data_IF_768805041562
#
_entry.id   IF_768805041562
#
_cell.length_a   1.000
_cell.length_b   1.000
_cell.length_c   1.000
_cell.angle_alpha   90.00
_cell.angle_beta   90.00
_cell.angle_gamma   90.00
#
_symmetry.space_group_name_H-M   'P 1'
#
loop_
_entity.id
_entity.type
_entity.pdbx_description
1 polymer ?
#
# COMPACT_ATOMS: atom_id res chain seq x y z
N UNK A 1 71.69 9.86 43.61
CA UNK A 1 71.39 9.19 42.38
C UNK A 1 70.79 8.27 42.11
N UNK A 2 69.48 8.30 42.15
CA UNK A 2 68.84 6.89 41.47
C UNK A 2 67.48 7.76 40.44
N UNK A 3 67.66 7.20 39.15
CA UNK A 3 66.60 7.44 38.45
C UNK A 3 65.28 7.14 39.37
N UNK A 4 64.00 8.20 38.35
CA UNK A 4 62.78 7.40 38.00
C UNK A 4 62.02 8.22 36.98
N UNK A 5 62.00 7.33 35.82
CA UNK A 5 61.13 7.32 35.43
C UNK A 5 59.85 7.11 35.32
N UNK A 6 58.59 8.35 35.14
CA UNK A 6 57.30 8.19 35.63
C UNK A 6 56.46 9.10 34.43
N UNK A 7 55.78 8.82 34.02
CA UNK A 7 54.75 10.09 33.33
C UNK A 7 54.70 10.68 32.60
N UNK A 8 54.69 10.38 31.71
CA UNK A 8 53.78 11.10 30.19
C UNK A 8 53.34 10.13 29.38
N UNK A 9 52.59 9.71 29.97
CA UNK A 9 51.23 8.72 29.50
C UNK A 9 50.25 9.10 30.64
N UNK A 10 49.80 9.92 30.69
CA UNK A 10 47.86 10.07 31.12
C UNK A 10 47.83 11.81 30.59
N UNK A 11 47.27 12.20 29.29
CA UNK A 11 46.78 13.73 29.22
C UNK A 11 45.92 14.07 27.64
N UNK A 12 45.48 12.66 27.81
CA UNK A 12 44.20 12.72 26.70
C UNK A 12 42.92 12.11 27.19
N UNK A 13 42.22 12.59 28.33
CA UNK A 13 40.93 11.85 28.52
C UNK A 13 40.76 13.28 29.61
N UNK A 14 39.58 13.92 28.74
CA UNK A 14 38.58 14.46 30.09
C UNK A 14 39.00 16.65 29.58
N UNK A 15 39.45 16.88 28.33
CA UNK A 15 39.52 18.18 27.82
C UNK A 15 37.88 18.32 27.18
N UNK A 16 36.50 18.52 27.97
CA UNK A 16 35.04 18.74 27.44
C UNK A 16 35.46 20.04 26.89
N UNK A 17 35.07 20.47 25.56
CA UNK A 17 35.84 21.79 25.10
C UNK A 17 34.70 22.89 25.63
N UNK A 18 35.27 23.96 25.70
CA UNK A 18 34.94 24.97 26.26
C UNK A 18 33.62 25.62 25.25
N UNK A 19 33.20 25.40 23.80
CA UNK A 19 32.41 25.46 22.94
C UNK A 19 30.93 24.59 23.26
N UNK A 20 31.62 23.26 23.68
CA UNK A 20 30.13 22.06 23.90
C UNK A 20 29.73 22.70 25.90
N UNK A 21 30.87 23.26 26.49
CA UNK A 21 29.73 23.65 27.47
C UNK A 21 29.31 24.89 28.20
N UNK A 22 29.57 25.68 26.44
CA UNK A 22 28.75 27.16 26.39
C UNK A 22 27.56 26.72 25.91
N UNK A 23 27.55 25.43 24.66
CA UNK A 23 26.49 25.47 24.45
C UNK A 23 25.27 24.75 25.31
N UNK A 24 25.64 23.98 25.85
CA UNK A 24 25.33 23.41 26.85
C UNK A 24 24.57 24.34 27.99
N UNK A 25 25.60 25.22 28.22
CA UNK A 25 25.17 26.56 29.26
C UNK A 25 24.02 26.92 28.84
N UNK A 26 23.87 27.43 27.32
CA UNK A 26 23.01 28.27 26.67
C UNK A 26 21.85 27.46 26.87
N UNK A 27 21.96 25.90 26.22
CA UNK A 27 20.93 25.19 26.26
C UNK A 27 20.10 25.00 27.89
N UNK A 28 20.75 24.63 28.68
CA UNK A 28 19.98 25.00 30.34
C UNK A 28 19.37 26.55 30.38
N UNK A 29 20.04 27.33 29.73
CA UNK A 29 19.54 28.70 30.29
C UNK A 29 17.94 28.95 29.14
N UNK A 30 17.85 28.45 28.18
CA UNK A 30 17.47 28.15 26.97
C UNK A 30 16.17 27.46 27.45
N UNK A 31 16.27 26.31 28.68
CA UNK A 31 15.08 25.70 29.14
C UNK A 31 14.91 26.09 30.66
N UNK A 32 15.09 27.08 30.99
CA UNK A 32 14.82 28.06 32.18
C UNK A 32 13.44 28.68 31.06
N UNK A 33 13.88 29.06 30.16
CA UNK A 33 12.78 29.94 29.23
C UNK A 33 11.50 29.42 28.56
N UNK A 34 11.18 28.19 28.42
CA UNK A 34 10.52 27.45 27.70
C UNK A 34 9.32 27.66 28.34
N UNK A 35 8.00 28.04 27.42
CA UNK A 35 6.53 27.78 27.51
C UNK A 35 6.17 26.29 28.21
N UNK A 36 5.61 26.60 29.37
CA UNK A 36 5.02 25.41 30.30
C UNK A 36 4.02 24.21 29.24
N UNK A 37 4.37 23.12 29.30
CA UNK A 37 3.57 22.36 28.53
C UNK A 37 2.16 22.63 29.66
N UNK A 38 0.62 22.78 28.36
CA UNK A 38 -0.93 22.21 29.32
C UNK A 38 -1.55 22.82 28.90
N UNK A 39 -2.64 23.02 28.86
CA UNK A 39 -3.55 24.14 28.17
C UNK A 39 -4.12 24.66 29.56
N UNK A 40 -3.97 24.35 30.92
CA UNK A 40 -4.32 25.14 31.91
C UNK A 40 -5.67 25.93 32.24
N UNK A 41 -6.33 25.11 30.84
CA UNK A 41 -7.86 25.99 30.73
C UNK A 41 -9.32 24.79 31.52
N UNK A 42 -9.64 25.04 32.66
CA UNK A 42 -10.68 24.21 33.15
C UNK A 42 -12.26 24.91 32.59
N UNK A 43 -12.83 24.93 31.42
CA UNK A 43 -13.41 25.71 30.50
C UNK A 43 -15.26 24.93 31.18
N UNK A 44 -15.96 25.37 31.07
CA UNK A 44 -17.44 24.55 32.02
C UNK A 44 -17.72 23.10 31.02
N UNK A 45 -18.12 22.57 31.55
CA UNK A 45 -17.52 20.81 30.56
C UNK A 45 -19.20 20.63 30.84
N UNK A 46 -19.98 20.08 29.34
CA UNK A 46 -21.19 19.74 29.64
C UNK A 46 -20.94 18.59 28.87
N UNK A 47 -21.19 17.52 30.14
CA UNK A 47 -20.92 15.99 29.77
C UNK A 47 -22.49 15.54 29.08
N UNK A 48 -23.61 16.16 28.57
CA UNK A 48 -24.81 15.58 27.86
C UNK A 48 -24.44 16.05 26.58
N UNK A 49 -23.61 17.13 26.19
CA UNK A 49 -23.67 17.18 24.25
C UNK A 49 -22.29 16.40 23.94
N UNK A 50 -21.18 16.10 24.83
CA UNK A 50 -20.88 14.84 24.84
C UNK A 50 -21.13 13.68 24.38
N UNK A 51 -21.86 12.92 25.30
CA UNK A 51 -22.45 11.94 25.19
C UNK A 51 -23.29 11.71 23.91
N UNK A 52 -24.23 13.04 23.12
CA UNK A 52 -24.64 13.04 22.54
C UNK A 52 -23.74 13.34 20.96
N UNK A 53 -22.86 14.11 21.25
CA UNK A 53 -22.03 13.98 19.97
C UNK A 53 -21.51 12.35 19.67
N UNK A 54 -20.76 10.90 21.49
CA UNK A 54 -20.33 9.93 21.02
C UNK A 54 -21.55 9.39 20.00
N UNK A 55 -23.09 9.06 20.47
CA UNK A 55 -23.99 8.97 19.93
C UNK A 55 -24.29 8.76 18.54
N UNK A 56 -23.75 10.27 18.12
CA UNK A 56 -23.78 10.82 16.76
C UNK A 56 -23.21 10.42 15.54
N UNK A 57 -21.51 10.54 16.26
CA UNK A 57 -20.45 10.17 15.69
C UNK A 57 -20.57 8.14 15.60
N UNK A 58 -21.12 7.78 16.66
CA UNK A 58 -21.29 6.02 16.04
C UNK A 58 -22.46 5.88 14.90
N UNK A 59 -23.43 6.95 15.41
CA UNK A 59 -24.55 6.11 14.37
C UNK A 59 -24.07 6.76 12.73
N UNK A 60 -23.11 8.26 12.45
CA UNK A 60 -22.86 8.49 11.32
C UNK A 60 -21.93 7.75 10.51
N UNK A 61 -20.59 7.34 11.28
CA UNK A 61 -19.83 6.22 10.93
C UNK A 61 -20.43 4.58 10.53
N UNK A 62 -21.08 4.45 11.31
CA UNK A 62 -21.43 2.98 11.21
C UNK A 62 -22.67 2.93 9.78
N UNK A 63 -23.39 4.02 10.04
CA UNK A 63 -24.38 4.41 8.35
C UNK A 63 -23.38 4.22 7.05
N UNK A 64 -22.27 5.47 7.27
CA UNK A 64 -21.38 5.64 6.10
C UNK A 64 -20.51 4.28 6.11
N UNK A 65 -20.25 3.86 6.44
CA UNK A 65 -19.23 2.49 6.16
C UNK A 65 -19.98 1.37 5.98
N UNK A 66 -21.14 1.36 6.45
CA UNK A 66 -21.86 0.00 6.14
C UNK A 66 -22.90 0.49 4.67
N UNK A 67 -22.92 1.84 3.98
CA UNK A 67 -23.59 2.23 3.10
C UNK A 67 -23.64 1.43 1.79
N UNK A 68 -22.28 1.71 1.36
CA UNK A 68 -21.47 0.86 0.03
C UNK A 68 -21.89 -0.66 0.16
N UNK A 69 -21.48 -0.97 1.55
CA UNK A 69 -21.71 -2.90 1.53
C UNK A 69 -23.54 -3.26 1.00
N UNK A 70 -24.25 -2.43 1.93
CA UNK A 70 -25.89 -2.52 1.79
C UNK A 70 -25.63 -2.32 0.15
N UNK A 71 -25.68 -1.43 -0.54
CA UNK A 71 -25.61 -1.24 -1.78
C UNK A 71 -25.58 -2.10 -2.40
N UNK A 72 -24.52 -2.76 -2.41
CA UNK A 72 -24.23 -4.01 -3.43
C UNK A 72 -24.73 -5.42 -3.28
N UNK A 73 -25.31 -5.39 -2.28
CA UNK A 73 -26.28 -6.73 -1.46
C UNK A 73 -27.82 -6.31 -2.37
N UNK A 74 -28.54 -4.90 -1.86
CA UNK A 74 -29.23 -4.86 -2.32
C UNK A 74 -29.92 -4.54 -3.81
N UNK A 75 -28.82 -3.74 -4.91
CA UNK A 75 -29.04 -3.91 -5.72
C UNK A 75 -28.72 -4.84 -6.77
N UNK A 76 -29.97 -4.99 -7.76
CA UNK A 76 -29.79 -5.85 -9.35
C UNK A 76 -29.71 -5.28 -10.11
N UNK A 77 -29.90 -3.49 -10.06
CA UNK A 77 -30.09 -2.05 -10.78
C UNK A 77 -27.99 -2.10 -11.50
N UNK A 78 -28.10 -1.48 -12.58
CA UNK A 78 -26.87 -1.36 -13.37
C UNK A 78 -26.40 0.35 -12.14
N UNK A 79 -27.39 0.64 -11.40
CA UNK A 79 -26.76 2.07 -11.45
C UNK A 79 -25.95 1.82 -9.89
N UNK A 80 -25.97 1.13 -8.93
CA UNK A 80 -25.23 0.46 -7.89
C UNK A 80 -23.61 0.17 -8.02
N UNK A 81 -23.10 -0.33 -9.08
CA UNK A 81 -22.35 -0.82 -9.73
C UNK A 81 -21.30 0.84 -10.22
N UNK A 82 -22.32 1.63 -10.77
CA UNK A 82 -21.51 3.27 -10.84
C UNK A 82 -21.40 3.84 -9.47
N UNK A 83 -22.35 3.56 -8.52
CA UNK A 83 -22.20 3.86 -7.39
C UNK A 83 -20.58 3.79 -6.31
N UNK A 84 -21.15 2.80 -6.52
CA UNK A 84 -19.69 1.65 -5.69
C UNK A 84 -18.07 1.95 -6.55
N UNK A 85 -18.23 2.14 -8.12
CA UNK A 85 -17.05 2.50 -8.61
C UNK A 85 -16.78 4.17 -8.44
N UNK A 86 -17.67 4.96 -8.09
CA UNK A 86 -17.39 6.40 -7.71
C UNK A 86 -17.02 6.93 -6.15
N UNK A 87 -17.39 6.30 -5.24
CA UNK A 87 -17.37 5.73 -3.89
C UNK A 87 -15.76 4.90 -3.80
N UNK A 88 -15.78 4.11 -4.48
CA UNK A 88 -13.87 3.46 -4.02
C UNK A 88 -12.91 4.27 -4.57
N UNK A 89 -13.04 5.12 -5.64
CA UNK A 89 -11.94 6.42 -5.98
C UNK A 89 -12.32 7.63 -5.34
N UNK A 90 -13.33 7.74 -4.99
CA UNK A 90 -13.39 8.86 -4.04
C UNK A 90 -13.24 8.45 -2.67
N UNK A 91 -13.18 7.43 -2.33
CA UNK A 91 -12.70 6.85 -0.62
C UNK A 91 -10.85 6.72 -0.99
N UNK A 92 -10.18 6.49 -2.10
CA UNK A 92 -8.43 6.98 -2.00
C UNK A 92 -8.24 8.68 -1.94
N UNK A 93 -8.92 8.86 -2.86
CA UNK A 93 -8.35 10.53 -2.56
C UNK A 93 -9.16 11.22 -1.14
N UNK A 94 -9.90 10.51 -0.51
CA UNK A 94 -10.19 10.41 0.80
C UNK A 94 -9.19 10.13 2.19
N UNK A 95 -8.57 9.35 2.07
CA UNK A 95 -7.33 8.03 2.62
C UNK A 95 -6.18 9.13 2.71
N UNK A 96 -5.62 9.45 1.11
CA UNK A 96 -4.61 10.12 0.82
C UNK A 96 -4.49 11.64 1.30
N UNK A 97 -5.62 12.27 1.27
CA UNK A 97 -6.12 13.34 1.44
C UNK A 97 -5.42 13.49 3.36
N UNK A 98 -6.72 12.33 4.19
CA UNK A 98 -6.15 12.24 5.67
C UNK A 98 -4.81 11.99 5.99
N UNK A 99 -4.10 11.20 5.16
CA UNK A 99 -2.51 11.02 5.96
C UNK A 99 -1.53 12.70 5.36
N UNK A 100 -1.60 12.92 4.80
CA UNK A 100 -1.10 13.92 4.17
C UNK A 100 -1.59 15.43 4.77
N UNK A 101 -2.71 15.98 4.84
CA UNK A 101 -3.12 16.79 5.34
C UNK A 101 -3.66 17.57 6.68
N UNK A 102 -4.52 16.03 7.47
CA UNK A 102 -4.33 15.58 8.86
C UNK A 102 -3.18 15.19 9.39
N UNK A 103 -3.15 13.98 9.46
CA UNK A 103 -2.12 12.87 10.54
C UNK A 103 -0.84 14.06 10.48
N UNK A 104 -0.22 13.45 8.66
CA UNK A 104 1.27 14.22 8.85
C UNK A 104 1.60 15.42 9.27
N UNK A 105 0.72 16.33 9.14
CA UNK A 105 1.01 17.85 10.19
C UNK A 105 0.53 17.82 11.12
N UNK A 106 -0.89 17.40 11.67
CA UNK A 106 -0.58 17.00 13.03
C UNK A 106 0.49 16.33 13.91
N UNK A 107 1.10 15.44 13.37
CA UNK A 107 2.15 14.74 13.71
C UNK A 107 3.39 16.42 13.78
N UNK A 108 3.53 16.88 13.23
CA UNK A 108 4.60 17.59 12.71
C UNK A 108 4.23 18.91 13.53
N UNK A 109 3.28 18.97 13.98
CA UNK A 109 2.73 20.42 14.86
C UNK A 109 3.00 19.76 16.64
N UNK A 110 2.54 18.75 16.76
CA UNK A 110 3.08 18.09 17.79
C UNK A 110 3.81 17.87 18.57
N UNK A 111 4.98 16.99 17.58
CA UNK A 111 6.47 16.74 17.60
C UNK A 111 6.91 18.01 18.00
N UNK A 112 7.03 18.84 16.96
CA UNK A 112 7.83 20.12 17.15
C UNK A 112 7.38 21.08 17.97
N UNK A 113 6.80 20.68 18.82
CA UNK A 113 5.70 22.02 19.82
C UNK A 113 7.13 22.89 21.13
N UNK A 114 7.56 24.27 20.94
CA UNK A 114 8.31 24.56 21.49
C UNK A 114 8.37 24.44 23.00
N UNK A 115 7.30 23.59 23.86
CA UNK A 115 7.06 22.94 25.01
C UNK A 115 8.10 21.59 25.28
N UNK A 116 8.07 20.75 24.10
CA UNK A 116 8.54 19.97 23.74
C UNK A 116 10.28 19.70 24.56
N UNK A 117 11.25 19.04 24.86
CA UNK A 117 12.53 18.87 25.05
C UNK A 117 13.43 19.08 24.18
N UNK A 118 14.58 19.74 24.24
CA UNK A 118 15.26 20.39 23.10
C UNK A 118 15.35 19.07 21.52
N UNK A 119 15.63 18.06 22.18
CA UNK A 119 15.43 16.81 20.89
C UNK A 119 14.49 16.94 20.01
N UNK A 120 13.32 17.25 20.38
CA UNK A 120 12.39 16.99 19.63
C UNK A 120 11.75 18.49 18.89
N UNK A 121 11.75 19.69 19.72
CA UNK A 121 11.70 20.97 19.15
C UNK A 121 12.68 21.40 18.71
N UNK A 122 14.39 21.45 18.76
CA UNK A 122 14.93 22.27 17.70
C UNK A 122 16.10 21.44 17.02
N UNK A 123 16.07 19.91 17.83
CA UNK A 123 17.06 19.03 17.58
C UNK A 123 17.24 18.04 16.42
N UNK A 124 15.71 17.81 16.12
CA UNK A 124 15.59 16.44 14.92
C UNK A 124 13.71 16.89 14.64
N UNK A 125 13.97 18.29 14.34
CA UNK A 125 11.98 18.32 13.51
C UNK A 125 11.70 17.74 12.33
N UNK A 126 12.20 16.88 11.35
CA UNK A 126 11.85 16.06 10.64
C UNK A 126 11.54 14.94 11.42
N UNK A 127 11.46 14.81 12.53
CA UNK A 127 11.49 13.21 13.57
C UNK A 127 9.73 12.92 13.12
N UNK A 128 9.09 13.70 12.86
CA UNK A 128 7.77 13.02 12.50
C UNK A 128 7.45 12.13 10.88
N UNK A 129 8.35 13.09 10.07
CA UNK A 129 8.45 12.58 8.82
C UNK A 129 9.09 11.18 8.78
N UNK A 130 10.63 10.38 9.73
CA UNK A 130 11.36 9.92 9.62
C UNK A 130 10.41 8.50 10.40
N UNK A 131 9.70 9.05 11.28
CA UNK A 131 8.91 7.49 12.19
C UNK A 131 7.28 7.17 10.93
N UNK A 132 6.96 8.48 10.30
CA UNK A 132 5.92 8.20 8.91
C UNK A 132 6.68 7.23 8.06
N UNK A 133 7.98 7.54 7.26
CA UNK A 133 8.38 6.97 6.58
C UNK A 133 9.33 5.42 7.39
N UNK A 134 9.43 5.08 8.13
CA UNK A 134 9.86 3.92 9.02
C UNK A 134 8.62 3.02 9.40
N UNK A 135 7.49 3.60 9.26
CA UNK A 135 6.24 2.74 9.58
C UNK A 135 5.84 2.20 8.27
N UNK A 136 5.68 2.89 7.07
CA UNK A 136 5.41 2.53 5.65
C UNK A 136 6.46 1.39 5.38
N UNK A 137 7.88 1.47 5.71
CA UNK A 137 8.82 0.67 4.88
C UNK A 137 8.61 -0.79 6.08
N UNK A 138 8.33 -0.30 7.18
CA UNK A 138 7.81 -1.59 8.44
C UNK A 138 6.81 -2.03 7.20
N UNK A 139 5.27 -1.80 6.74
CA UNK A 139 4.60 -2.15 6.13
C UNK A 139 5.33 -3.60 4.81
N UNK A 140 5.70 -2.74 4.10
CA UNK A 140 6.55 -3.20 2.99
C UNK A 140 7.34 -4.59 3.61
N UNK A 141 8.02 -4.35 4.42
CA UNK A 141 9.14 -5.30 5.41
C UNK A 141 7.60 -6.79 5.83
N UNK A 142 6.67 -6.03 6.12
CA UNK A 142 5.71 -7.39 6.18
C UNK A 142 5.13 -7.71 5.53
N UNK A 143 4.65 -6.93 4.38
CA UNK A 143 4.22 -7.57 2.88
C UNK A 143 4.95 -8.64 2.41
N UNK A 144 6.67 -8.16 2.11
CA UNK A 144 7.50 -8.76 1.33
C UNK A 144 7.53 -10.03 2.22
N UNK A 145 7.73 -10.32 3.84
CA UNK A 145 7.26 -11.30 4.59
C UNK A 145 6.47 -12.59 4.47
N UNK A 146 5.34 -11.73 4.80
CA UNK A 146 4.10 -12.70 4.25
C UNK A 146 3.81 -13.28 3.23
N UNK A 147 4.21 -12.55 2.28
CA UNK A 147 4.60 -12.82 0.77
C UNK A 147 5.50 -14.23 0.53
N UNK A 148 6.24 -13.75 1.31
CA UNK A 148 7.71 -15.38 1.15
C UNK A 148 6.98 -16.51 2.24
N UNK A 149 6.56 -16.08 2.97
CA UNK A 149 6.34 -16.75 4.34
C UNK A 149 4.80 -17.92 3.90
N UNK A 150 3.90 -16.97 2.87
CA UNK A 150 2.92 -17.43 2.51
C UNK A 150 3.07 -18.66 1.60
N UNK A 151 3.97 -18.55 0.89
CA UNK A 151 4.83 -18.94 -0.37
C UNK A 151 5.27 -20.37 0.67
N UNK A 152 5.26 -20.79 1.81
CA UNK A 152 6.29 -22.03 2.61
C UNK A 152 4.91 -23.14 2.28
N UNK A 153 4.01 -23.15 1.31
CA UNK A 153 3.21 -24.38 1.34
C UNK A 153 2.65 -24.69 -0.18
N UNK A 154 3.25 -23.72 -0.96
CA UNK A 154 3.11 -24.35 -2.37
C UNK A 154 4.57 -23.87 -3.32
N UNK A 155 5.21 -24.59 -4.07
CA UNK A 155 6.60 -24.03 -4.80
C UNK A 155 6.11 -22.79 -5.87
N UNK A 156 6.96 -21.84 -5.68
CA UNK A 156 7.84 -21.43 -6.88
C UNK A 156 7.19 -20.50 -8.03
N UNK A 157 8.30 -19.47 -7.99
CA UNK A 157 8.37 -18.79 -9.25
C UNK A 157 7.60 -17.40 -9.73
N UNK A 158 7.93 -16.50 -9.83
CA UNK A 158 7.32 -14.66 -10.35
C UNK A 158 7.22 -15.14 -11.68
N UNK A 159 6.23 -14.75 -12.24
CA UNK A 159 5.44 -14.38 -13.44
C UNK A 159 6.70 -14.17 -14.84
N UNK A 160 5.48 -14.88 -15.57
CA UNK A 160 5.74 -14.46 -16.81
C UNK A 160 4.44 -14.54 -18.28
N UNK A 161 4.12 -14.03 -18.99
CA UNK A 161 2.72 -13.94 -19.88
C UNK A 161 2.79 -15.09 -20.70
N UNK A 162 1.26 -15.26 -20.76
CA UNK A 162 1.04 -15.44 -21.52
C UNK A 162 -0.21 -15.50 -22.54
N UNK A 163 -0.10 -15.34 -23.61
CA UNK A 163 -0.71 -14.77 -24.64
C UNK A 163 -2.18 -14.84 -24.83
N UNK A 164 -3.20 -14.35 -25.63
CA UNK A 164 -4.63 -14.98 -25.95
C UNK A 164 -4.13 -15.34 -27.23
N UNK A 165 -4.68 -16.36 -28.05
CA UNK A 165 -4.40 -16.29 -29.39
C UNK A 165 -5.91 -16.04 -29.97
N UNK A 166 -6.18 -15.05 -30.72
CA UNK A 166 -7.19 -14.62 -31.57
C UNK A 166 -8.41 -15.97 -31.95
N UNK A 167 -9.36 -15.68 -31.87
CA UNK A 167 -10.81 -16.35 -32.09
C UNK A 167 -10.74 -16.26 -33.68
N UNK A 168 -10.53 -17.24 -34.54
CA UNK A 168 -11.61 -17.54 -36.01
C UNK A 168 -12.28 -18.62 -36.48
N UNK A 169 -13.47 -18.38 -36.44
CA UNK A 169 -14.53 -19.18 -37.60
C UNK A 169 -14.03 -20.81 -37.48
N UNK A 170 -15.16 -21.44 -37.09
CA UNK A 170 -15.34 -22.80 -37.69
C UNK A 170 -16.06 -23.02 -38.78
N UNK A 171 -15.39 -23.23 -39.86
CA UNK A 171 -15.84 -23.90 -41.10
C UNK A 171 -15.93 -25.08 -41.04
N UNK A 172 -17.40 -26.01 -41.40
CA UNK A 172 -18.01 -27.20 -41.15
C UNK A 172 -17.85 -28.18 -42.71
N UNK A 173 -17.13 -29.84 -42.40
CA UNK A 173 -17.49 -30.67 -42.96
C UNK A 173 -17.78 -31.95 -42.40
N UNK A 174 -18.59 -32.39 -42.46
CA UNK A 174 -19.10 -33.99 -42.48
C UNK A 174 -18.44 -34.67 -43.19
N UNK A 175 -18.18 -36.04 -42.25
CA UNK A 175 -18.18 -37.05 -43.20
C UNK A 175 -18.98 -38.16 -42.33
N UNK A 176 -19.83 -38.96 -43.01
CA UNK A 176 -20.52 -40.07 -42.84
C UNK A 176 -19.75 -41.45 -41.64
N UNK A 177 -20.60 -41.70 -40.67
CA UNK A 177 -20.46 -43.08 -39.97
C UNK A 177 -21.65 -44.18 -40.13
N UNK A 178 -21.42 -45.04 -40.92
CA UNK A 178 -22.49 -46.28 -40.62
C UNK A 178 -21.93 -47.25 -39.97
N UNK A 179 -22.64 -47.58 -39.03
CA UNK A 179 -23.24 -49.09 -38.60
C UNK A 179 -22.23 -50.32 -37.90
N UNK A 180 -22.31 -50.86 -36.59
CA UNK A 180 -22.54 -52.10 -36.37
C UNK A 180 -20.82 -52.56 -35.28
N UNK A 181 -21.49 -54.07 -34.30
CA UNK A 181 -21.31 -53.31 -32.93
C UNK A 181 -20.58 -54.39 -31.96
N UNK A 182 -19.99 -54.03 -30.59
CA UNK A 182 -19.27 -54.78 -29.89
C UNK A 182 -19.38 -56.12 -29.51
N UNK A 183 -18.34 -56.82 -29.35
CA UNK A 183 -18.68 -57.53 -28.11
C UNK A 183 -18.12 -57.33 -26.98
N UNK A 184 -18.37 -58.01 -26.09
CA UNK A 184 -17.80 -58.18 -24.49
C UNK A 184 -17.17 -59.26 -24.04
N UNK A 185 -16.03 -59.11 -23.26
CA UNK A 185 -15.44 -60.48 -22.80
C UNK A 185 -15.21 -59.73 -20.98
N UNK A 186 -15.36 -60.15 -20.08
CA UNK A 186 -15.58 -60.52 -18.83
C UNK A 186 -14.10 -60.83 -17.88
N UNK A 187 -14.71 -60.64 -17.10
CA UNK A 187 -13.60 -60.74 -15.50
C UNK A 187 -12.12 -61.82 -15.58
N UNK A 188 -11.45 -61.35 -14.53
CA UNK A 188 -10.27 -61.95 -14.14
C UNK A 188 -9.68 -61.58 -13.35
N UNK A 189 -9.60 -62.34 -11.86
CA UNK A 189 -9.10 -61.49 -10.78
C UNK A 189 -7.71 -62.19 -10.39
N UNK A 190 -6.82 -61.44 -9.57
CA UNK A 190 -5.73 -61.95 -8.42
C UNK A 190 -4.36 -62.36 -8.65
N UNK A 191 -3.53 -61.00 -8.60
CA UNK A 191 -2.35 -61.45 -7.46
C UNK A 191 -1.05 -61.24 -7.96
N UNK A 192 0.08 -60.73 -7.77
CA UNK A 192 1.34 -61.42 -7.80
C UNK A 192 2.09 -60.32 -7.00
N UNK A 193 2.58 -60.83 -5.82
CA UNK A 193 3.04 -60.15 -4.78
C UNK A 193 4.80 -59.76 -5.39
N UNK A 194 5.67 -58.48 -4.51
CA UNK A 194 7.01 -58.08 -4.48
C UNK A 194 7.32 -56.98 -3.96
N UNK A 195 7.21 -57.06 -2.56
CA UNK A 195 8.31 -56.58 -1.49
C UNK A 195 9.66 -56.00 -2.43
N UNK A 196 9.91 -55.00 -1.69
CA UNK A 196 10.95 -54.67 -1.43
C UNK A 196 11.37 -52.87 -0.05
N UNK A 197 11.50 -53.07 1.05
CA UNK A 197 11.64 -51.93 1.95
C UNK A 197 13.29 -52.00 2.42
N UNK A 198 13.41 -51.21 3.04
CA UNK A 198 14.83 -50.40 3.59
C UNK A 198 16.40 -49.94 2.44
N UNK A 199 17.38 -49.61 3.69
CA UNK A 199 17.55 -47.93 3.66
C UNK A 199 18.24 -47.22 3.92
N UNK A 200 18.69 -46.05 3.81
CA UNK A 200 19.72 -44.76 4.72
C UNK A 200 21.31 -44.94 4.74
N UNK A 201 21.59 -43.69 4.74
CA UNK A 201 23.14 -43.56 5.15
C UNK A 201 23.96 -42.92 4.38
N UNK A 202 24.36 -41.84 3.71
CA UNK A 202 25.80 -41.81 3.58
C UNK A 202 25.76 -40.52 3.84
N UNK A 203 26.73 -39.67 4.94
CA UNK A 203 27.24 -38.59 5.46
C UNK A 203 29.05 -38.31 5.09
N UNK A 204 28.98 -37.29 5.34
CA UNK A 204 31.05 -36.86 5.34
C UNK A 204 31.00 -36.55 4.12
N UNK A 205 32.03 -35.36 3.84
CA UNK A 205 32.45 -34.17 4.55
C UNK A 205 32.86 -33.22 3.18
N UNK A 206 33.33 -31.70 3.92
CA UNK A 206 34.21 -30.85 3.92
C UNK A 206 34.89 -30.60 2.40
N UNK A 207 34.32 -29.54 1.67
CA UNK A 207 35.23 -28.77 1.17
C UNK A 207 35.02 -27.20 0.82
N UNK A 208 35.27 -26.36 1.94
CA UNK A 208 35.90 -25.00 1.98
C UNK A 208 36.29 -24.23 0.55
N UNK A 209 35.44 -23.47 0.42
CA UNK A 209 36.37 -21.85 -0.51
C UNK A 209 35.05 -20.58 -0.11
N UNK A 210 35.28 -20.05 1.02
CA UNK A 210 35.36 -18.45 0.67
C UNK A 210 36.44 -17.83 1.33
N UNK A 211 36.22 -16.85 0.23
CA UNK A 211 37.75 -16.00 -0.39
C UNK A 211 37.35 -15.32 -1.20
N UNK A 212 36.98 -14.05 -2.24
CA UNK A 212 37.59 -12.83 -1.27
C UNK A 212 38.42 -12.29 -2.25
N UNK A 213 38.19 -11.24 -3.35
CA UNK A 213 38.94 -10.07 -3.83
C UNK A 213 38.26 -9.49 -4.96
N UNK A 214 37.81 -8.48 -4.84
CA UNK A 214 37.92 -6.97 -5.86
C UNK A 214 38.38 -6.80 -6.98
N UNK A 215 37.62 -6.80 -7.88
CA UNK A 215 37.95 -6.00 -8.93
C UNK A 215 36.50 -5.57 -9.88
N UNK A 216 36.25 -4.07 -9.89
CA UNK A 216 36.38 -3.05 -10.59
C UNK A 216 36.29 -3.36 -11.92
N UNK A 217 35.52 -2.32 -12.70
CA UNK A 217 34.78 -2.28 -13.96
C UNK A 217 33.53 -2.77 -14.69
N UNK A 218 33.01 -2.59 -15.14
CA UNK A 218 32.01 -2.17 -15.81
C UNK A 218 32.48 -1.35 -17.38
N UNK A 219 31.94 -1.86 -18.43
CA UNK A 219 31.98 -0.64 -19.44
C UNK A 219 29.96 -0.72 -19.98
N UNK A 220 29.88 0.47 -19.85
CA UNK A 220 29.29 1.17 -20.21
C UNK A 220 29.91 1.45 -22.17
N UNK A 221 28.93 1.99 -22.99
CA UNK A 221 29.39 2.51 -24.17
C UNK A 221 29.00 3.89 -24.01
N UNK A 222 29.28 5.26 -23.96
CA UNK A 222 28.82 6.25 -24.42
C UNK A 222 29.67 7.00 -25.65
N UNK A 223 28.52 7.16 -26.73
CA UNK A 223 29.22 8.63 -27.60
C UNK A 223 28.11 8.88 -27.95
N UNK A 224 28.30 10.81 -27.83
CA UNK A 224 27.15 11.49 -27.92
C UNK A 224 28.29 12.69 -29.32
N UNK A 225 28.29 14.00 -29.59
CA UNK A 225 26.62 14.33 -29.72
C UNK A 225 26.50 14.91 -31.69
N UNK A 226 25.53 15.82 -32.05
CA UNK A 226 24.76 16.45 -32.85
C UNK A 226 25.97 17.72 -33.72
N UNK A 227 25.15 18.20 -34.77
CA UNK A 227 24.02 18.84 -35.04
C UNK A 227 23.79 19.05 -36.70
N UNK A 228 22.40 20.10 -36.21
CA UNK A 228 21.50 19.74 -37.10
C UNK A 228 21.28 20.98 -38.70
N UNK A 229 20.38 20.83 -39.95
CA UNK A 229 20.16 22.19 -40.28
C UNK A 229 18.43 21.95 -40.88
N UNK A 230 17.52 22.75 -40.48
CA UNK A 230 16.19 22.67 -41.02
C UNK A 230 16.35 22.32 -42.52
N UNK A 231 14.90 22.32 -43.12
CA UNK A 231 13.57 22.37 -43.99
C UNK A 231 13.77 22.84 -45.33
N UNK A 232 13.37 23.10 -46.53
CA UNK A 232 11.87 22.30 -46.38
C UNK A 232 11.73 22.16 -47.66
N UNK A 233 10.11 21.35 -47.75
CA UNK A 233 8.84 21.25 -48.24
C UNK A 233 8.96 22.13 -50.04
N UNK A 234 7.88 21.13 -50.40
CA UNK A 234 7.25 21.76 -51.87
C UNK A 234 7.54 21.02 -53.05
N UNK A 235 7.02 20.33 -54.38
CA UNK A 235 5.70 20.09 -54.68
C UNK A 235 5.81 20.26 -56.34
N UNK A 236 4.65 19.72 -56.73
CA UNK A 236 4.19 19.20 -58.12
C UNK A 236 5.79 18.69 -58.98
N UNK A 237 5.94 18.40 -60.80
CA UNK A 237 4.63 17.76 -61.48
C UNK A 237 5.49 17.10 -62.52
N UNK A 238 4.76 15.98 -63.20
CA UNK A 238 4.86 15.68 -64.53
C UNK A 238 6.20 15.47 -64.89
N UNK A 239 6.18 14.19 -65.78
CA UNK A 239 5.92 13.75 -67.24
C UNK A 239 7.18 14.24 -68.31
N UNK A 240 7.85 13.44 -68.80
CA UNK A 240 8.32 12.39 -69.29
C UNK A 240 9.39 12.07 -69.65
N UNK A 241 10.50 10.87 -70.21
CA UNK A 241 10.03 10.24 -71.30
C UNK A 241 11.42 9.35 -71.56
N UNK A 242 11.53 7.97 -71.94
CA UNK A 242 12.50 7.69 -72.10
C UNK A 242 13.39 5.94 -71.89
N UNK A 243 13.14 5.01 -71.81
CA UNK A 243 13.20 4.00 -72.79
C UNK A 243 14.62 2.81 -72.30
N UNK A 244 14.44 1.81 -72.79
CA UNK A 244 15.49 0.78 -72.56
C UNK A 244 15.65 -0.27 -70.87
N UNK A 245 15.34 -1.13 -71.12
CA UNK A 245 15.76 -2.50 -71.37
C UNK A 245 16.59 -3.07 -70.39
N UNK A 246 17.47 -4.00 -69.87
CA UNK A 246 16.94 -5.59 -70.15
C UNK A 246 17.29 -6.54 -69.07
N UNK A 247 16.82 -7.64 -68.85
CA UNK A 247 17.84 -9.22 -68.16
C UNK A 247 16.62 -9.05 -66.68
N UNK A 248 15.88 -10.14 -66.65
CA UNK A 248 15.33 -11.18 -66.29
C UNK A 248 16.30 -12.06 -66.44
N UNK A 249 16.44 -13.26 -65.52
CA UNK A 249 16.56 -15.10 -65.86
C UNK A 249 16.29 -15.38 -64.69
N UNK A 250 15.43 -16.04 -64.03
CA UNK A 250 14.80 -17.52 -63.12
C UNK A 250 16.02 -18.83 -63.20
N UNK A 251 15.82 -19.21 -61.85
CA UNK A 251 15.72 -20.55 -61.66
C UNK A 251 17.17 -21.10 -61.59
N UNK A 252 17.35 -22.08 -60.09
CA UNK A 252 17.62 -23.33 -59.85
C UNK A 252 18.10 -23.82 -58.72
N UNK A 253 16.96 -24.58 -58.24
CA UNK A 253 16.99 -25.17 -56.76
C UNK A 253 17.67 -26.38 -57.62
N UNK A 254 18.51 -27.31 -56.35
CA UNK A 254 17.85 -28.33 -56.33
C UNK A 254 18.72 -29.12 -55.04
N UNK A 255 17.42 -29.59 -54.32
CA UNK A 255 17.64 -30.89 -53.57
C UNK A 255 18.80 -31.09 -52.75
N UNK A 256 19.00 -31.01 -51.18
CA UNK A 256 19.80 -31.91 -50.14
C UNK A 256 18.59 -32.15 -48.76
N UNK A 257 18.18 -33.31 -49.54
CA UNK A 257 17.39 -34.05 -47.67
C UNK A 257 18.56 -34.53 -46.65
N UNK A 258 18.27 -34.59 -45.60
CA UNK A 258 18.92 -35.54 -44.75
C UNK A 258 19.39 -35.28 -43.33
N UNK A 259 18.87 -35.22 -42.44
CA UNK A 259 19.58 -36.05 -41.36
C UNK A 259 18.69 -35.82 -40.10
N UNK A 260 17.81 -36.51 -39.21
CA UNK A 260 16.62 -36.51 -38.50
C UNK A 260 17.24 -36.39 -37.04
N UNK A 261 16.57 -36.37 -35.83
CA UNK A 261 17.04 -36.53 -34.49
C UNK A 261 17.36 -35.11 -33.38
N UNK A 262 16.73 -34.51 -32.72
CA UNK A 262 16.41 -35.09 -31.46
C UNK A 262 15.11 -34.52 -30.70
N UNK A 263 14.45 -35.11 -30.11
CA UNK A 263 13.34 -34.64 -29.17
C UNK A 263 13.91 -33.42 -28.41
N UNK A 264 13.24 -32.55 -28.28
CA UNK A 264 13.16 -31.50 -27.63
C UNK A 264 11.94 -31.88 -26.49
N UNK A 265 12.34 -32.69 -25.21
CA UNK A 265 11.00 -32.72 -23.95
C UNK A 265 10.92 -31.93 -23.92
N UNK A 266 9.92 -30.73 -24.09
CA UNK A 266 8.97 -29.35 -23.07
C UNK A 266 8.80 -30.28 -21.79
N UNK A 267 9.26 -29.30 -21.20
CA UNK A 267 9.25 -29.55 -19.60
C UNK A 267 7.51 -29.31 -19.58
N UNK A 268 6.89 -29.91 -18.59
CA UNK A 268 5.28 -29.57 -18.25
C UNK A 268 5.22 -28.14 -18.12
N UNK A 269 4.61 -27.14 -18.96
CA UNK A 269 4.12 -25.44 -18.08
C UNK A 269 3.23 -26.24 -16.94
N UNK A 270 3.89 -25.90 -15.47
CA UNK A 270 3.03 -26.03 -14.53
C UNK A 270 2.05 -24.25 -14.73
N UNK A 271 0.81 -24.86 -15.01
CA UNK A 271 -0.34 -23.56 -14.92
C UNK A 271 -0.19 -23.20 -13.37
N UNK A 272 0.08 -22.41 -12.91
CA UNK A 272 0.30 -21.84 -11.45
C UNK A 272 -0.93 -21.25 -11.22
N UNK A 273 -2.15 -21.49 -11.41
CA UNK A 273 -3.26 -20.29 -10.86
C UNK A 273 -3.06 -19.97 -9.14
N UNK A 274 -2.79 -19.06 -8.87
CA UNK A 274 -3.05 -18.57 -7.71
C UNK A 274 -4.56 -18.99 -7.36
N UNK A 275 -4.92 -19.80 -5.92
CA UNK A 275 -5.94 -19.62 -5.73
C UNK A 275 -6.45 -18.82 -5.01
N UNK A 276 -7.76 -18.37 -5.92
CA UNK A 276 -9.16 -17.65 -5.39
C UNK A 276 -9.25 -17.00 -4.42
N UNK A 277 -8.61 -18.46 -3.24
CA UNK A 277 -9.08 -18.03 -1.93
C UNK A 277 -7.28 -17.37 -1.04
N UNK A 278 -6.31 -17.63 -1.68
CA UNK A 278 -4.73 -17.13 -1.51
C UNK A 278 -5.42 -15.48 -2.10
N UNK A 279 -5.71 -15.28 -2.83
CA UNK A 279 -6.04 -13.40 -3.51
C UNK A 279 -6.96 -12.77 -2.45
N UNK A 280 -8.25 -13.47 -1.86
CA UNK A 280 -8.99 -13.21 -0.63
C UNK A 280 -8.60 -12.63 0.19
N UNK A 281 -7.60 -13.70 1.03
CA UNK A 281 -6.96 -13.23 2.12
C UNK A 281 -5.49 -12.47 1.60
N UNK A 282 -5.17 -12.17 0.79
CA UNK A 282 -4.03 -11.35 0.68
C UNK A 282 -5.12 -9.76 0.52
N UNK A 283 -6.27 -9.68 0.04
CA UNK A 283 -6.98 -8.21 0.19
C UNK A 283 -7.55 -8.28 1.64
N UNK A 284 -7.94 -9.01 2.34
CA UNK A 284 -8.18 -9.06 3.29
C UNK A 284 -7.18 -8.69 4.67
N UNK A 285 -6.42 -8.91 4.12
CA UNK A 285 -4.93 -8.71 5.04
C UNK A 285 -4.60 -7.21 4.79
N UNK A 286 -4.48 -6.75 3.58
CA UNK A 286 -4.29 -5.24 2.81
C UNK A 286 -5.62 -4.47 3.45
N UNK A 287 -6.85 -4.93 3.50
CA UNK A 287 -7.85 -4.01 4.25
C UNK A 287 -7.73 -4.12 5.50
N UNK A 288 -7.10 -4.92 6.10
CA UNK A 288 -6.92 -4.81 7.33
C UNK A 288 -6.01 -4.20 8.24
N UNK A 289 -4.50 -4.00 7.11
CA UNK A 289 -3.95 -2.95 7.41
C UNK A 289 -4.23 -1.31 7.42
N UNK A 290 -4.79 -1.66 5.79
CA UNK A 290 -5.40 -0.43 5.87
C UNK A 290 -6.37 0.23 7.01
N UNK A 291 -7.40 -0.49 8.08
CA UNK A 291 -8.28 -0.37 8.71
C UNK A 291 -7.25 -0.40 10.25
N UNK A 292 -6.33 -1.10 10.31
CA UNK A 292 -5.46 -0.69 11.49
C UNK A 292 -4.64 0.71 11.61
N UNK A 293 -4.33 1.50 10.25
CA UNK A 293 -4.20 2.72 10.03
C UNK A 293 -5.25 3.48 10.48
N UNK A 294 -6.61 3.58 10.02
CA UNK A 294 -7.62 4.44 10.13
C UNK A 294 -8.01 4.06 12.27
N UNK A 295 -7.95 3.05 12.52
CA UNK A 295 -8.84 2.99 14.07
C UNK A 295 -7.65 3.47 14.80
N UNK A 296 -6.19 3.65 14.74
CA UNK A 296 -5.62 3.85 15.44
C UNK A 296 -5.55 5.53 15.74
N UNK A 297 -5.70 6.19 14.52
CA UNK A 297 -5.57 7.75 14.43
C UNK A 297 -7.46 8.04 15.05
N UNK A 298 -8.37 6.99 15.11
CA UNK A 298 -9.71 7.31 15.28
C UNK A 298 -9.78 7.35 16.78
N UNK A 299 -8.97 6.70 17.46
CA UNK A 299 -8.83 6.81 18.97
C UNK A 299 -8.98 8.10 19.58
N UNK A 300 -7.38 8.58 18.94
CA UNK A 300 -6.95 10.00 19.21
C UNK A 300 -7.71 11.17 18.76
N UNK A 301 -8.78 11.31 17.53
CA UNK A 301 -9.77 12.02 17.59
C UNK A 301 -11.08 11.76 18.46
N UNK A 302 -11.57 10.79 18.89
CA UNK A 302 -12.34 10.46 19.41
C UNK A 302 -11.95 11.11 20.83
N UNK A 303 -10.89 11.03 21.61
CA UNK A 303 -10.12 11.55 23.03
C UNK A 303 -10.17 12.88 22.44
N UNK A 304 -9.65 13.33 21.15
CA UNK A 304 -9.71 15.39 21.69
C UNK A 304 -11.19 15.58 21.33
N UNK A 305 -12.15 14.99 20.98
CA UNK A 305 -13.36 15.97 20.74
C UNK A 305 -13.93 15.68 22.30
N UNK A 306 -13.51 14.55 22.51
CA UNK A 306 -14.09 14.82 24.19
C UNK A 306 -13.45 16.12 25.05
N UNK A 307 -12.13 16.03 25.16
CA UNK A 307 -11.35 16.93 25.90
C UNK A 307 -11.99 18.97 25.08
N UNK A 308 -12.21 18.93 24.23
CA UNK A 308 -12.44 19.98 23.19
C UNK A 308 -14.05 20.73 23.88
N UNK A 309 -13.94 22.44 24.74
CA UNK A 309 -15.21 22.84 25.24
C UNK A 309 -15.20 24.13 24.24
N UNK A 310 -16.55 24.52 24.49
CA UNK A 310 -16.68 25.98 24.02
C UNK A 310 -17.34 25.78 22.81
N UNK A 311 -17.34 27.06 22.07
CA UNK A 311 -17.56 26.90 20.57
C UNK A 311 -16.55 26.50 19.61
N UNK A 312 -15.36 26.18 19.95
CA UNK A 312 -14.49 25.36 18.85
C UNK A 312 -14.88 23.78 19.43
N UNK A 313 -15.74 23.82 20.01
CA UNK A 313 -15.96 21.72 20.29
C UNK A 313 -17.34 21.71 19.04
N UNK A 314 -18.06 22.46 18.93
CA UNK A 314 -19.44 22.40 17.91
C UNK A 314 -19.09 22.64 16.73
N UNK A 315 -17.97 23.51 16.09
CA UNK A 315 -17.21 23.23 14.97
C UNK A 315 -16.41 22.00 14.59
N UNK A 316 -15.56 21.58 15.64
CA UNK A 316 -15.06 20.34 15.63
C UNK A 316 -15.57 19.35 15.51
N UNK A 317 -16.76 18.98 16.12
CA UNK A 317 -17.24 18.01 16.00
C UNK A 317 -18.49 17.80 14.26
N UNK A 318 -18.84 18.81 13.97
CA UNK A 318 -19.06 19.15 12.68
C UNK A 318 -18.24 18.64 11.28
N UNK A 319 -17.25 19.28 11.75
CA UNK A 319 -15.80 18.47 10.93
C UNK A 319 -15.56 17.21 11.11
N UNK A 320 -15.39 16.18 12.27
CA UNK A 320 -15.44 15.01 12.51
C UNK A 320 -16.26 14.40 11.84
N UNK A 321 -17.76 14.48 12.14
CA UNK A 321 -18.60 14.18 11.54
C UNK A 321 -18.68 14.24 9.82
N UNK A 322 -18.26 15.14 9.44
CA UNK A 322 -18.42 14.74 7.79
C UNK A 322 -16.85 13.91 7.02
N UNK A 323 -15.89 14.38 8.34
CA UNK A 323 -14.28 13.60 8.17
C UNK A 323 -14.84 12.14 8.20
N UNK A 324 -14.92 11.25 9.86
CA UNK A 324 -15.49 10.34 9.47
C UNK A 324 -16.57 9.52 8.82
N UNK A 325 -17.64 10.30 8.28
CA UNK A 325 -18.35 10.24 6.97
C UNK A 325 -17.42 9.60 6.19
N UNK A 326 -16.54 10.39 6.03
CA UNK A 326 -15.94 10.23 4.25
C UNK A 326 -14.74 9.47 4.58
N UNK A 327 -14.41 9.48 5.40
CA UNK A 327 -13.23 7.85 5.75
C UNK A 327 -13.95 6.61 5.87
N UNK A 328 -15.06 6.60 6.61
CA UNK A 328 -16.48 5.44 6.33
C UNK A 328 -16.30 5.02 5.24
N UNK A 329 -17.04 5.81 4.60
CA UNK A 329 -17.11 5.47 2.89
C UNK A 329 -16.35 4.83 2.46
N UNK A 330 -14.93 5.78 2.45
CA UNK A 330 -13.45 4.98 1.96
C UNK A 330 -13.49 3.69 2.45
N UNK A 331 -13.37 3.49 3.38
CA UNK A 331 -13.10 1.50 4.48
C UNK A 331 -14.45 0.72 3.25
N UNK A 332 -15.50 1.62 3.56
CA UNK A 332 -16.67 0.45 3.73
C UNK A 332 -16.99 0.14 2.03
N UNK A 333 -16.61 1.49 1.28
CA UNK A 333 -16.24 0.51 -0.17
C UNK A 333 -15.07 -0.22 -0.34
N UNK A 334 -14.08 -0.46 0.12
CA UNK A 334 -12.84 -1.35 -0.05
C UNK A 334 -13.53 -2.48 0.68
N UNK A 335 -13.98 -2.54 1.65
CA UNK A 335 -15.13 -3.94 2.05
C UNK A 335 -15.84 -4.37 1.52
N UNK A 336 -16.63 -3.41 0.69
CA UNK A 336 -17.54 -3.58 -0.65
C UNK A 336 -16.79 -4.41 -1.87
N UNK A 337 -15.48 -3.83 -1.91
CA UNK A 337 -15.03 -4.90 -2.96
C UNK A 337 -14.41 -6.24 -3.50
N UNK A 338 -14.82 -6.42 -1.63
CA UNK A 338 -13.98 -8.01 -1.74
C UNK A 338 -15.11 -9.08 -1.46
N UNK A 339 -14.97 -10.05 -2.25
CA UNK A 339 -16.09 -11.08 -2.57
C UNK A 339 -16.16 -12.18 -1.24
N UNK A 340 -17.11 -11.20 -0.55
CA UNK A 340 -17.17 -12.24 1.18
C UNK A 340 -18.73 -13.36 0.69
N UNK A 341 -18.56 -14.36 1.28
CA UNK A 341 -19.78 -15.24 1.21
C UNK A 341 -21.25 -14.50 1.77
N UNK A 342 -22.11 -14.94 1.03
CA UNK A 342 -23.53 -14.05 0.87
C UNK A 342 -23.68 -14.01 2.80
N UNK A 343 -23.28 -14.80 3.45
CA UNK A 343 -24.00 -15.16 4.71
C UNK A 343 -22.90 -14.75 5.56
N UNK A 344 -21.68 -14.62 5.35
CA UNK A 344 -20.49 -14.01 6.11
C UNK A 344 -20.66 -13.16 7.00
N UNK A 345 -20.31 -13.04 8.11
CA UNK A 345 -20.50 -11.62 9.38
C UNK A 345 -19.39 -10.83 9.41
N UNK A 346 -18.31 -11.07 8.92
CA UNK A 346 -16.66 -10.72 8.72
C UNK A 346 -17.17 -9.51 8.19
N UNK A 347 -17.75 -9.14 7.04
CA UNK A 347 -17.69 -7.39 6.51
C UNK A 347 -18.82 -6.07 7.60
N UNK A 348 -19.53 -7.08 8.39
CA UNK A 348 -20.18 -6.05 9.20
C UNK A 348 -19.09 -6.42 10.43
N UNK A 349 -18.56 -7.20 11.10
CA UNK A 349 -17.77 -6.95 12.04
C UNK A 349 -16.93 -5.55 11.85
N UNK A 350 -16.18 -5.39 10.79
CA UNK A 350 -15.28 -4.45 10.22
C UNK A 350 -16.04 -2.73 10.48
N UNK A 351 -17.25 -2.86 9.83
CA UNK A 351 -17.99 -1.88 9.33
C UNK A 351 -18.04 -1.42 11.30
N UNK A 352 -18.62 -2.31 12.09
CA UNK A 352 -18.77 -2.22 13.50
C UNK A 352 -17.11 -1.56 14.01
N UNK A 353 -16.44 -2.60 14.15
CA UNK A 353 -14.84 -1.99 14.12
C UNK A 353 -14.81 -0.90 13.82
N UNK A 354 -14.69 -0.53 12.96
CA UNK A 354 -14.56 0.70 12.22
C UNK A 354 -15.70 2.09 13.12
N UNK A 355 -17.02 2.07 13.58
CA UNK A 355 -18.03 2.49 13.58
C UNK A 355 -18.05 3.02 15.14
N UNK A 356 -17.69 1.53 16.27
CA UNK A 356 -17.27 1.73 17.95
C UNK A 356 -15.67 2.24 18.34
N UNK A 357 -14.97 2.29 17.26
CA UNK A 357 -13.55 3.18 17.28
C UNK A 357 -13.62 4.37 18.11
N UNK A 358 -14.12 5.27 17.28
CA UNK A 358 -14.11 6.80 18.00
C UNK A 358 -15.30 6.83 18.90
N UNK A 359 -16.19 6.63 19.08
CA UNK A 359 -16.68 6.43 20.43
C UNK A 359 -16.03 5.67 21.43
N UNK A 360 -15.20 4.77 21.28
CA UNK A 360 -14.15 4.14 22.30
C UNK A 360 -13.46 5.43 22.93
N UNK A 361 -12.93 5.91 21.60
CA UNK A 361 -11.84 7.00 21.80
C UNK A 361 -12.65 8.15 22.84
N UNK A 362 -13.88 8.70 22.33
CA UNK A 362 -14.46 9.90 22.95
C UNK A 362 -14.78 8.63 24.60
N UNK A 363 -15.14 7.95 24.81
CA UNK A 363 -15.66 7.51 26.34
C UNK A 363 -14.36 7.24 27.16
N UNK A 364 -13.00 6.73 26.54
CA UNK A 364 -11.60 6.60 27.05
C UNK A 364 -11.55 8.40 27.51
N UNK A 365 -11.59 9.13 26.80
CA UNK A 365 -11.11 10.64 26.51
C UNK A 365 -12.28 11.48 27.86
N UNK A 366 -13.66 10.84 27.94
CA UNK A 366 -14.57 11.07 28.70
C UNK A 366 -14.34 10.83 30.37
N UNK A 367 -13.57 9.66 30.65
CA UNK A 367 -13.46 9.31 31.72
C UNK A 367 -11.93 10.34 32.25
N UNK A 368 -11.17 10.24 31.25
CA UNK A 368 -9.34 10.57 31.24
C UNK A 368 -9.53 12.04 31.48
N UNK A 369 -10.76 13.12 30.96
CA UNK A 369 -10.56 14.44 30.97
C UNK A 369 -10.01 15.27 31.85
N UNK A 370 -10.59 14.80 33.19
CA UNK A 370 -9.76 15.76 34.53
C UNK A 370 -7.92 15.04 34.56
N UNK A 371 -7.61 14.09 33.78
CA UNK A 371 -6.28 13.16 34.34
C UNK A 371 -5.66 13.52 33.08
N UNK A 372 -5.79 14.21 31.78
CA UNK A 372 -5.29 14.02 30.67
C UNK A 372 -5.41 15.04 30.31
N UNK A 373 -4.37 15.93 29.72
CA UNK A 373 -4.13 17.00 29.06
C UNK A 373 -3.61 16.85 27.63
N UNK A 374 -4.03 16.92 26.45
CA UNK A 374 -3.25 16.37 25.07
C UNK A 374 -2.03 17.71 25.10
N UNK A 375 -2.23 18.78 25.55
CA UNK A 375 -1.56 19.63 25.05
C UNK A 375 0.13 19.93 26.08
N UNK A 376 -0.04 19.13 27.55
CA UNK A 376 0.41 18.13 28.14
C UNK A 376 1.92 17.50 27.15
N UNK A 377 3.30 17.84 27.64
CA UNK A 377 4.31 16.80 26.92
C UNK A 377 3.79 15.69 26.45
N UNK A 378 3.25 14.84 27.50
CA UNK A 378 3.42 13.68 27.04
C UNK A 378 2.43 13.53 26.65
N UNK A 379 1.16 13.94 26.47
CA UNK A 379 -0.17 14.31 25.06
C UNK A 379 0.60 14.22 24.11
N UNK A 380 1.42 15.40 23.57
CA UNK A 380 1.63 16.04 22.63
C UNK A 380 2.42 14.92 21.95
N UNK A 381 3.78 14.27 22.62
CA UNK A 381 4.30 13.39 22.24
C UNK A 381 3.56 12.05 21.45
N UNK A 382 2.64 11.63 22.46
CA UNK A 382 1.55 10.31 21.83
C UNK A 382 0.85 10.62 20.75
N UNK A 383 0.37 11.80 20.86
CA UNK A 383 -0.58 12.49 19.38
C UNK A 383 0.42 12.41 18.20
N UNK A 384 1.26 12.71 18.27
CA UNK A 384 2.35 13.11 17.48
C UNK A 384 3.31 11.79 17.22
N UNK A 385 3.94 11.09 17.56
CA UNK A 385 4.01 9.50 17.38
C UNK A 385 2.85 8.67 16.66
N UNK A 386 1.53 8.64 17.42
CA UNK A 386 0.71 8.20 16.91
C UNK A 386 0.22 8.49 15.47
N UNK A 387 0.08 10.00 15.46
CA UNK A 387 -0.41 10.18 14.30
C UNK A 387 1.08 9.87 13.04
N UNK A 388 1.85 10.28 13.26
CA UNK A 388 3.40 9.79 12.38
C UNK A 388 2.95 8.22 11.50
N UNK A 389 2.92 7.56 12.64
CA UNK A 389 2.90 5.71 12.22
C UNK A 389 1.79 5.92 11.73
N UNK A 390 0.21 6.38 11.95
CA UNK A 390 -0.89 6.22 11.11
C UNK A 390 -0.83 6.55 9.97
N UNK A 391 -0.35 7.85 9.70
CA UNK A 391 0.51 8.82 8.03
C UNK A 391 0.96 7.58 7.32
N UNK A 392 1.75 7.16 8.12
CA UNK A 392 2.93 6.38 7.14
C UNK A 392 2.07 4.91 6.94
N UNK A 393 1.16 4.40 7.94
CA UNK A 393 0.61 2.95 7.14
C UNK A 393 -0.30 3.96 6.36
N UNK A 394 -1.15 5.09 6.52
CA UNK A 394 -2.48 5.42 5.22
C UNK A 394 -1.48 6.02 3.72
N UNK A 395 -0.50 6.16 4.00
CA UNK A 395 0.42 6.98 2.71
C UNK A 395 0.72 5.81 2.03
N UNK A 396 0.79 4.65 2.72
CA UNK A 396 1.77 3.29 2.08
C UNK A 396 0.35 2.67 1.21
N UNK A 397 -0.77 2.62 2.44
CA UNK A 397 -1.64 1.62 1.61
C UNK A 397 -2.45 2.57 0.52
N UNK A 398 -2.84 4.12 0.98
CA UNK A 398 -3.33 5.25 -0.29
C UNK A 398 -2.69 5.31 -1.89
N UNK A 399 -1.28 5.52 -1.09
CA UNK A 399 -0.75 6.01 -2.73
C UNK A 399 0.02 4.16 -3.81
N UNK A 400 0.23 3.11 -2.73
CA UNK A 400 1.14 2.05 -3.18
C UNK A 400 -0.26 0.90 -3.10
N UNK A 401 -1.33 0.61 -2.44
CA UNK A 401 -2.13 -0.12 -2.54
C UNK A 401 -3.45 -0.08 -3.20
N UNK A 402 -3.77 1.06 -3.33
CA UNK A 402 -5.14 1.78 -3.59
C UNK A 402 -4.48 2.36 -5.22
N UNK A 403 -3.83 3.73 -4.93
CA UNK A 403 -3.72 4.71 -6.01
C UNK A 403 -3.11 3.60 -7.38
N UNK A 404 -1.99 3.03 -7.13
CA UNK A 404 -1.08 2.55 -8.10
C UNK A 404 -1.97 1.18 -8.70
N UNK A 405 -2.81 0.42 -7.59
CA UNK A 405 -3.40 -0.99 -8.46
C UNK A 405 -4.22 -0.11 -8.76
N UNK A 406 -4.96 0.73 -9.01
CA UNK A 406 -6.31 1.23 -9.12
C UNK A 406 -6.37 1.88 -10.77
N UNK A 407 -5.00 2.39 -11.03
CA UNK A 407 -4.95 3.67 -12.02
C UNK A 407 -3.48 2.80 -13.10
N UNK A 408 -2.37 2.17 -12.39
CA UNK A 408 -1.29 2.21 -12.98
C UNK A 408 -1.49 0.25 -13.29
N UNK A 409 -1.90 -0.39 -12.69
CA UNK A 409 -2.20 -1.82 -12.68
C UNK A 409 -2.78 -2.28 -14.05
N UNK A 410 -1.90 -3.46 -15.06
CA UNK A 410 -2.46 -3.49 -16.28
C UNK A 410 -3.64 -3.95 -16.78
N UNK A 411 -4.44 -4.22 -14.93
CA UNK A 411 -5.74 -4.55 -15.39
C UNK A 411 -6.70 -3.50 -15.59
N UNK A 412 -6.39 -2.58 -15.07
CA UNK A 412 -7.02 -1.24 -15.04
C UNK A 412 -6.95 -0.85 -16.02
N UNK A 413 -5.95 -0.44 -17.33
CA UNK A 413 -5.73 -0.79 -18.53
C UNK A 413 -6.77 -1.00 -19.13
N UNK A 414 -7.16 -2.38 -19.05
CA UNK A 414 -8.04 -2.72 -19.76
C UNK A 414 -9.82 -2.75 -19.78
N UNK A 415 -9.59 -2.06 -18.29
CA UNK A 415 -11.19 -2.00 -17.77
C UNK A 415 -11.05 -0.40 -17.98
N UNK A 416 -10.54 0.41 -17.67
CA UNK A 416 -10.61 2.08 -17.49
C UNK A 416 -10.55 2.47 -19.11
N UNK A 417 -10.95 2.33 -19.98
CA UNK A 417 -10.59 2.91 -21.07
C UNK A 417 -11.48 4.34 -21.63
N UNK A 418 -10.85 5.25 -21.58
CA UNK A 418 -11.77 7.00 -22.18
C UNK A 418 -12.17 7.43 -21.28
N UNK A 419 -13.67 7.93 -21.07
CA UNK A 419 -14.01 8.66 -20.23
C UNK A 419 -14.34 8.13 -18.95
N UNK A 420 -14.36 7.00 -18.62
CA UNK A 420 -14.40 6.33 -17.39
C UNK A 420 -13.19 6.19 -16.34
N UNK A 421 -11.82 6.32 -17.14
CA UNK A 421 -10.89 7.28 -16.20
C UNK A 421 -10.61 8.08 -15.75
N UNK A 422 -11.19 8.90 -16.51
CA UNK A 422 -11.07 10.44 -15.98
C UNK A 422 -12.47 10.90 -15.10
N UNK A 423 -13.30 10.10 -14.91
CA UNK A 423 -14.53 10.30 -14.34
C UNK A 423 -14.04 9.53 -12.72
N UNK A 424 -13.13 8.69 -12.81
CA UNK A 424 -12.45 8.09 -11.61
C UNK A 424 -10.98 8.66 -10.98
N UNK A 425 -10.44 9.50 -11.71
CA UNK A 425 -9.56 10.13 -11.68
C UNK A 425 -10.03 11.78 -11.24
N UNK A 426 -11.14 12.10 -11.41
CA UNK A 426 -12.07 13.36 -10.60
C UNK A 426 -12.66 12.76 -9.68
N UNK A 427 -12.92 11.53 -9.48
CA UNK A 427 -13.60 11.01 -7.91
C UNK A 427 -12.44 11.33 -6.88
N UNK A 428 -10.99 10.88 -6.94
CA UNK A 428 -10.09 10.87 -6.45
C UNK A 428 -9.96 12.35 -6.29
N UNK A 429 -9.30 13.31 -7.06
CA UNK A 429 -9.26 14.53 -6.87
C UNK A 429 -10.55 15.41 -5.73
N UNK A 430 -12.18 15.05 -5.82
CA UNK A 430 -12.74 15.37 -5.15
C UNK A 430 -12.99 15.03 -3.66
N UNK A 431 -12.21 13.69 -3.79
CA UNK A 431 -12.29 12.94 -2.35
C UNK A 431 -11.00 13.85 -1.68
N UNK A 432 -10.01 13.66 -2.14
CA UNK A 432 -8.80 14.52 -2.09
C UNK A 432 -9.03 16.16 -1.38
N UNK A 433 -10.03 16.79 -1.96
CA UNK A 433 -10.24 18.12 -1.82
C UNK A 433 -11.10 18.13 -0.57
N UNK A 434 -12.22 17.67 -1.08
CA UNK A 434 -13.24 17.88 -0.13
C UNK A 434 -12.38 17.78 1.15
N UNK A 435 -11.91 16.10 1.70
CA UNK A 435 -11.16 16.12 2.99
C UNK A 435 -10.43 16.85 2.96
N UNK A 436 -9.33 17.63 2.47
CA UNK A 436 -8.64 18.79 2.99
C UNK A 436 -9.44 19.94 2.83
N UNK A 437 -10.41 20.49 2.29
CA UNK A 437 -11.12 21.67 2.95
C UNK A 437 -11.97 21.02 4.27
N UNK A 438 -12.18 19.68 4.59
CA UNK A 438 -13.11 19.16 5.72
C UNK A 438 -12.23 19.82 7.04
N UNK A 439 -11.12 19.67 6.84
CA UNK A 439 -9.85 19.59 7.97
C UNK A 439 -8.89 21.27 8.16
N UNK A 440 -8.69 21.89 6.61
CA UNK A 440 -9.05 23.43 6.78
C UNK A 440 -10.07 24.39 7.57
N UNK A 441 -11.11 23.62 7.61
CA UNK A 441 -12.25 23.77 8.73
C UNK A 441 -12.11 23.43 9.76
N UNK A 442 -12.23 22.54 10.26
CA UNK A 442 -11.72 21.45 11.74
C UNK A 442 -10.60 22.68 12.39
#
# INVERSE_FOLDING_TARGET
MVNSDAGNADKSKDTISTEFLRAELLRRDDEAAKPQCGSGVKGSYNTSVHVFALGLILVLSTVACGFPLISRRSSKSAGAGRFIFISQHFGTGVLIATAFVHLLPTAFVSLSDPCLPHFFSKGYRPLAGLVAMFSALVVVGLEMVLTIRGAGHSHSHGGDWDAVPDGEEEHNHNTNQLALPKPKKTNGRLGKLGLNHRPKDIALEDMDASEGLVAGVSPLPVATPSPGHQAPRNKYHDENEDDESDLDLDELDPTAEAFNSSDVETPPQANNVISPEDERKRQILQCLLLEAGILFHSIFIGMAVSVATGPPFVVFLIAIAFHQSFEGLALGSRIAAINFPPRSPRPWLMVLAYGLTTPIGQAIGLIVHNLYDPQSAAGLLMVGFMNAISSGLLLFAGLVQLLAEDFLSNKSYDILKGRRRWEAFSAVIGGATLMALVGAWA
#
